data_IF_552801219690
#
_entry.id   IF_552801219690
#
_cell.length_a   1.000
_cell.length_b   1.000
_cell.length_c   1.000
_cell.angle_alpha   90.00
_cell.angle_beta   90.00
_cell.angle_gamma   90.00
#
_symmetry.space_group_name_H-M   'P 1'
#
loop_
_entity.id
_entity.type
_entity.pdbx_description
1 polymer ?
#
# COMPACT_ATOMS: atom_id res chain seq x y z
N UNK A 1 80.99 -46.47 15.51
CA UNK A 1 80.72 -45.20 16.56
C UNK A 1 79.55 -44.70 16.19
N UNK A 2 78.31 -44.75 16.68
CA UNK A 2 77.23 -44.54 16.03
C UNK A 2 76.90 -42.95 16.68
N UNK A 3 76.67 -42.51 15.51
CA UNK A 3 75.81 -40.92 15.43
C UNK A 3 74.32 -40.64 15.54
N UNK A 4 73.84 -40.92 16.37
CA UNK A 4 71.96 -41.03 16.65
C UNK A 4 71.45 -39.42 16.36
N UNK A 5 71.01 -38.81 15.28
CA UNK A 5 70.59 -38.25 14.75
C UNK A 5 68.47 -38.07 15.38
N UNK A 6 68.29 -37.49 16.04
CA UNK A 6 66.74 -37.56 16.40
C UNK A 6 65.88 -36.58 15.82
N UNK A 7 65.06 -36.42 15.19
CA UNK A 7 64.36 -35.63 14.04
C UNK A 7 63.00 -35.16 15.14
N UNK A 8 63.11 -33.71 15.37
CA UNK A 8 61.62 -33.25 15.94
C UNK A 8 61.45 -32.09 14.92
N UNK A 9 60.35 -32.40 14.02
CA UNK A 9 59.67 -31.33 13.78
C UNK A 9 58.33 -32.30 13.34
N UNK A 10 57.36 -30.95 13.44
CA UNK A 10 56.18 -31.29 12.65
C UNK A 10 54.87 -31.27 13.67
N UNK A 11 54.34 -30.64 14.80
CA UNK A 11 53.15 -30.29 14.43
C UNK A 11 52.65 -28.73 15.11
N UNK A 12 52.87 -27.66 14.06
CA UNK A 12 52.50 -26.38 14.07
C UNK A 12 51.96 -25.57 12.77
N UNK A 13 50.33 -26.42 12.54
CA UNK A 13 49.54 -25.94 11.51
C UNK A 13 48.42 -26.73 11.64
N UNK A 14 47.23 -26.03 12.14
CA UNK A 14 45.75 -25.86 11.97
C UNK A 14 45.13 -25.38 13.24
N UNK A 15 45.04 -24.39 13.58
CA UNK A 15 43.73 -23.61 13.86
C UNK A 15 43.24 -22.06 13.14
N UNK A 16 43.41 -22.26 12.01
CA UNK A 16 43.43 -20.64 11.79
C UNK A 16 41.96 -20.80 10.39
N UNK A 17 41.60 -21.63 10.11
CA UNK A 17 40.23 -22.10 9.01
C UNK A 17 38.89 -22.06 9.63
N UNK A 18 38.48 -21.87 11.40
CA UNK A 18 37.43 -21.57 11.73
C UNK A 18 36.90 -20.10 11.88
N UNK A 19 36.91 -19.47 11.91
CA UNK A 19 36.69 -17.64 12.10
C UNK A 19 35.92 -17.10 10.81
N UNK A 20 35.29 -17.64 9.91
CA UNK A 20 35.10 -17.66 8.84
C UNK A 20 33.53 -17.72 8.62
N UNK A 21 32.94 -18.25 9.59
CA UNK A 21 31.17 -18.80 8.87
C UNK A 21 30.46 -18.01 10.22
N UNK A 22 30.85 -17.20 11.06
CA UNK A 22 29.96 -16.37 11.83
C UNK A 22 28.80 -15.11 11.65
N UNK A 23 29.66 -14.80 9.67
CA UNK A 23 28.77 -13.18 9.44
C UNK A 23 27.36 -13.63 8.33
N UNK A 24 26.77 -14.61 8.73
CA UNK A 24 25.74 -14.75 7.68
C UNK A 24 23.86 -14.47 8.54
N UNK A 25 23.75 -13.82 10.00
CA UNK A 25 22.52 -13.69 10.15
C UNK A 25 22.43 -12.06 11.04
N UNK A 26 22.89 -10.76 10.09
CA UNK A 26 21.95 -9.60 10.08
C UNK A 26 20.66 -10.69 10.12
N UNK A 27 20.09 -9.18 10.91
CA UNK A 27 18.40 -9.70 10.14
C UNK A 27 18.51 -8.24 8.95
N UNK A 28 17.90 -8.70 8.03
CA UNK A 28 17.73 -7.66 6.80
C UNK A 28 16.60 -6.62 7.34
N UNK A 29 17.10 -5.11 7.01
CA UNK A 29 16.17 -4.37 7.33
C UNK A 29 14.64 -4.51 6.93
N UNK A 30 13.59 -4.51 7.26
CA UNK A 30 12.48 -4.48 6.65
C UNK A 30 12.11 -4.11 5.25
N UNK A 31 11.75 -4.58 4.26
CA UNK A 31 12.00 -3.81 2.81
C UNK A 31 10.97 -2.92 2.98
N UNK A 32 10.01 -2.84 3.83
CA UNK A 32 9.29 -1.70 3.96
C UNK A 32 9.07 -0.98 5.50
N UNK A 33 8.61 0.41 5.45
CA UNK A 33 8.45 1.04 6.59
C UNK A 33 6.74 1.03 7.21
N UNK A 34 5.82 0.76 6.27
CA UNK A 34 4.51 0.83 5.57
C UNK A 34 4.38 -0.70 6.40
N UNK A 35 3.04 -0.96 7.37
CA UNK A 35 3.01 -2.78 7.45
C UNK A 35 2.31 -3.46 6.30
N UNK A 36 3.71 -4.51 6.06
CA UNK A 36 3.57 -5.65 5.09
C UNK A 36 2.92 -6.28 5.43
N UNK A 37 1.61 -6.66 4.66
CA UNK A 37 0.87 -7.64 4.26
C UNK A 37 0.61 -8.50 2.79
N UNK A 38 1.88 -8.53 2.43
CA UNK A 38 2.41 -9.50 1.63
C UNK A 38 2.06 -10.57 1.62
N UNK A 39 1.10 -11.78 0.78
CA UNK A 39 0.02 -12.87 0.97
C UNK A 39 -0.88 -12.84 1.35
N UNK A 40 -1.57 -11.54 1.74
CA UNK A 40 -2.81 -11.63 2.85
C UNK A 40 -3.79 -12.16 1.51
N UNK A 41 -5.15 -13.18 2.22
CA UNK A 41 -5.97 -13.63 1.55
C UNK A 41 -7.20 -13.07 1.34
N UNK A 42 -7.24 -11.61 0.80
CA UNK A 42 -8.13 -10.76 1.06
C UNK A 42 -8.20 -9.64 -0.15
N UNK A 43 -8.89 -8.43 -0.12
CA UNK A 43 -8.85 -7.69 -1.03
C UNK A 43 -8.05 -7.75 -2.56
N UNK A 44 -8.42 -8.70 -3.18
CA UNK A 44 -8.33 -9.29 -4.30
C UNK A 44 -8.50 -8.51 -5.43
N UNK A 45 -9.87 -7.99 -6.20
CA UNK A 45 -10.04 -7.08 -6.70
C UNK A 45 -11.69 -6.71 -6.11
N UNK A 46 -11.44 -5.61 -7.53
CA UNK A 46 -12.74 -4.80 -7.71
C UNK A 46 -13.32 -4.64 -8.97
N UNK A 47 -14.90 -4.15 -8.81
CA UNK A 47 -15.45 -4.08 -10.03
C UNK A 47 -16.20 -2.92 -10.09
N UNK A 48 -15.68 -1.61 -10.52
CA UNK A 48 -16.84 -0.75 -10.10
C UNK A 48 -16.68 0.51 -11.37
N UNK A 49 -17.40 1.33 -10.58
CA UNK A 49 -17.28 3.00 -12.49
C UNK A 49 -16.00 4.08 -11.65
N UNK A 50 -15.61 4.35 -12.71
CA UNK A 50 -14.75 5.63 -12.25
C UNK A 50 -15.68 6.86 -12.55
N UNK A 51 -15.15 7.92 -11.87
CA UNK A 51 -15.79 9.41 -12.15
C UNK A 51 -15.97 9.95 -13.59
N UNK A 52 -15.52 9.11 -14.53
CA UNK A 52 -15.19 9.12 -15.86
C UNK A 52 -16.39 8.53 -16.69
N UNK A 53 -17.14 7.46 -15.60
CA UNK A 53 -17.76 6.55 -16.51
C UNK A 53 -17.52 5.49 -16.77
N UNK A 54 -16.35 4.93 -16.32
CA UNK A 54 -15.82 3.81 -17.24
C UNK A 54 -15.70 2.60 -16.43
N UNK A 55 -16.17 1.16 -16.47
CA UNK A 55 -15.81 0.20 -15.91
C UNK A 55 -14.38 -0.11 -15.65
N UNK A 56 -14.16 -0.27 -14.24
CA UNK A 56 -12.55 -0.77 -13.88
C UNK A 56 -12.39 -1.81 -12.89
N UNK A 57 -11.26 -2.38 -13.33
CA UNK A 57 -11.04 -3.42 -11.98
C UNK A 57 -9.51 -3.36 -11.52
N UNK A 58 -9.42 -4.10 -10.88
CA UNK A 58 -7.94 -3.69 -10.44
C UNK A 58 -6.71 -4.08 -11.85
N UNK A 59 -7.51 -4.82 -12.46
CA UNK A 59 -6.63 -5.49 -13.50
C UNK A 59 -6.10 -4.55 -14.57
N UNK A 60 -6.69 -3.34 -14.68
CA UNK A 60 -6.88 -2.26 -15.76
C UNK A 60 -5.79 -1.20 -15.08
N UNK A 61 -5.00 -1.56 -13.97
CA UNK A 61 -3.73 -0.73 -13.28
C UNK A 61 -2.62 -1.76 -13.45
N UNK A 62 -2.74 -2.79 -14.74
CA UNK A 62 -1.89 -3.70 -14.29
C UNK A 62 -0.22 -2.57 -14.87
N UNK A 63 0.98 -3.39 -13.90
CA UNK A 63 1.97 -2.41 -13.88
C UNK A 63 2.54 -1.36 -12.98
N UNK A 64 1.25 -0.75 -12.65
CA UNK A 64 1.51 0.47 -11.86
C UNK A 64 1.29 -0.34 -10.34
N UNK A 65 1.71 0.61 -9.52
CA UNK A 65 1.21 0.78 -8.08
C UNK A 65 -0.03 1.39 -7.77
N UNK A 66 -0.87 0.42 -7.22
CA UNK A 66 -2.12 0.89 -6.76
C UNK A 66 -2.31 1.08 -5.74
N UNK A 67 -3.39 2.16 -5.13
CA UNK A 67 -3.44 2.39 -4.12
C UNK A 67 -4.77 2.80 -3.81
N UNK A 68 -5.63 2.21 -2.86
CA UNK A 68 -7.24 2.10 -2.75
C UNK A 68 -7.23 2.81 -1.23
N UNK A 69 -8.09 3.76 -1.45
CA UNK A 69 -8.80 4.20 0.19
C UNK A 69 -9.94 4.64 0.05
N UNK A 70 -10.74 3.97 1.46
CA UNK A 70 -12.10 3.65 1.44
C UNK A 70 -12.60 4.92 2.00
N UNK A 71 -13.11 6.06 1.52
CA UNK A 71 -14.04 6.98 2.23
C UNK A 71 -15.27 7.85 1.84
N UNK A 72 -15.24 9.01 2.19
CA UNK A 72 -16.87 9.31 1.58
C UNK A 72 -16.67 11.10 1.25
N UNK A 73 -17.03 11.92 0.59
CA UNK A 73 -16.74 13.88 0.02
C UNK A 73 -17.07 14.28 1.22
N UNK A 74 -18.20 13.80 2.19
CA UNK A 74 -18.27 14.78 3.41
C UNK A 74 -17.77 14.24 4.64
N UNK A 75 -16.44 13.56 4.32
CA UNK A 75 -16.08 13.58 5.65
C UNK A 75 -15.53 15.00 5.99
N UNK A 76 -15.03 15.36 7.12
CA UNK A 76 -14.84 16.42 7.51
C UNK A 76 -13.39 16.77 7.84
N UNK A 77 -12.73 15.25 7.86
CA UNK A 77 -11.07 15.14 8.45
C UNK A 77 -10.58 14.29 8.18
N UNK A 78 -10.63 13.06 8.13
CA UNK A 78 -10.18 11.95 7.44
C UNK A 78 -9.40 11.94 5.93
N UNK A 79 -10.73 11.44 5.27
CA UNK A 79 -10.69 11.81 4.08
C UNK A 79 -10.03 12.96 3.34
N UNK A 80 -9.90 14.18 3.61
CA UNK A 80 -9.20 14.79 2.82
C UNK A 80 -7.79 15.28 2.95
N UNK A 81 -7.56 14.69 4.56
CA UNK A 81 -6.00 14.83 4.99
C UNK A 81 -5.67 13.25 4.26
N UNK A 82 -6.44 11.73 4.29
CA UNK A 82 -5.69 11.26 3.37
C UNK A 82 -5.12 11.83 1.90
N UNK A 83 -6.37 11.76 0.92
CA UNK A 83 -6.11 12.32 -0.14
C UNK A 83 -5.05 13.52 -0.58
N UNK A 84 -5.03 14.21 0.13
CA UNK A 84 -3.62 15.66 0.46
C UNK A 84 -2.47 15.03 0.88
N UNK A 85 -2.56 13.79 1.83
CA UNK A 85 -1.14 13.21 1.87
C UNK A 85 -0.82 12.07 0.42
N UNK A 86 -1.61 11.65 0.16
CA UNK A 86 -1.35 11.25 -1.18
C UNK A 86 -0.68 12.05 -2.29
N UNK A 87 -1.56 13.50 -2.46
CA UNK A 87 -0.96 14.08 -3.10
C UNK A 87 0.38 14.52 -2.99
N UNK A 88 0.93 14.87 -2.02
CA UNK A 88 2.27 15.03 -1.32
C UNK A 88 2.87 13.83 -1.93
N UNK A 89 2.78 12.39 -1.75
CA UNK A 89 3.43 11.19 -2.08
C UNK A 89 3.77 11.28 -3.72
N UNK A 90 2.78 11.48 -4.40
CA UNK A 90 2.78 11.78 -6.23
C UNK A 90 4.23 12.90 -6.50
N UNK A 91 3.98 14.07 -5.67
CA UNK A 91 4.93 14.93 -5.90
C UNK A 91 6.31 14.59 -5.73
N UNK A 92 6.40 14.00 -4.55
CA UNK A 92 7.81 13.40 -4.30
C UNK A 92 8.42 12.28 -4.98
N UNK A 93 7.42 11.64 -5.50
CA UNK A 93 7.77 10.41 -6.28
C UNK A 93 8.08 11.11 -7.81
N UNK A 94 7.80 12.57 -8.08
CA UNK A 94 7.79 13.06 -9.01
C UNK A 94 7.71 12.17 -10.62
N UNK A 95 8.70 11.82 -11.68
CA UNK A 95 8.27 11.11 -12.97
C UNK A 95 7.98 10.17 -12.74
N UNK A 96 8.30 9.09 -11.08
CA UNK A 96 7.60 7.86 -11.11
C UNK A 96 6.48 8.01 -10.71
N UNK A 97 5.46 8.91 -10.80
CA UNK A 97 4.23 9.21 -10.10
C UNK A 97 3.25 8.73 -11.26
N UNK A 98 3.58 9.07 -12.77
CA UNK A 98 2.85 8.30 -13.74
C UNK A 98 2.57 6.36 -13.64
N UNK A 99 3.71 6.02 -13.16
CA UNK A 99 3.54 4.49 -12.76
C UNK A 99 3.02 3.89 -11.30
N UNK A 100 2.25 5.26 -10.79
CA UNK A 100 0.79 5.00 -9.38
C UNK A 100 -0.49 5.38 -10.30
N UNK A 101 -1.04 4.64 -9.52
CA UNK A 101 -2.82 4.93 -9.58
C UNK A 101 -3.40 4.84 -7.69
N UNK A 102 -3.50 6.61 -7.77
CA UNK A 102 -4.28 6.61 -6.76
C UNK A 102 -6.16 6.19 -7.03
N UNK A 103 -6.99 5.43 -6.15
CA UNK A 103 -8.21 5.57 -5.93
C UNK A 103 -8.64 5.91 -4.47
N UNK A 104 -10.03 6.66 -4.78
CA UNK A 104 -10.78 6.82 -3.58
C UNK A 104 -12.05 6.24 -4.11
N UNK A 105 -12.60 4.85 -3.03
CA UNK A 105 -13.66 4.26 -3.09
C UNK A 105 -14.79 4.55 -2.23
N UNK A 106 -15.44 5.25 -3.00
CA UNK A 106 -17.13 5.81 -1.72
C UNK A 106 -17.57 4.91 -1.01
N UNK A 107 -17.70 5.30 0.45
CA UNK A 107 -18.69 4.19 1.20
C UNK A 107 -20.02 4.74 1.38
N UNK A 108 -20.07 6.15 0.78
CA UNK A 108 -21.62 6.23 0.76
C UNK A 108 -22.30 6.78 -0.81
N UNK A 109 -22.30 5.48 -1.22
CA UNK A 109 -23.22 5.75 -2.98
C UNK A 109 -24.39 6.17 -3.00
N UNK A 110 -24.86 6.65 -1.98
CA UNK A 110 -26.39 7.53 -1.75
C UNK A 110 -25.88 8.94 -1.64
N UNK A 111 -25.14 9.51 -1.04
CA UNK A 111 -24.88 10.91 -1.39
C UNK A 111 -23.74 11.53 -2.69
N UNK A 112 -22.91 10.32 -2.64
CA UNK A 112 -21.80 10.80 -3.73
C UNK A 112 -21.82 9.88 -4.47
N UNK A 113 -22.14 10.75 -5.77
CA UNK A 113 -22.63 10.45 -7.28
C UNK A 113 -21.28 10.76 -7.89
N UNK A 114 -21.72 9.92 -9.13
CA UNK A 114 -20.20 9.95 -9.92
C UNK A 114 -19.75 11.95 -9.97
N UNK A 115 -20.88 12.73 -10.70
CA UNK A 115 -20.34 13.79 -10.69
C UNK A 115 -20.30 14.43 -9.65
N UNK A 116 -20.22 14.35 -8.18
CA UNK A 116 -19.72 15.15 -7.38
C UNK A 116 -18.26 14.26 -7.30
N UNK A 117 -17.88 12.74 -7.18
CA UNK A 117 -16.42 12.31 -7.14
C UNK A 117 -15.49 12.85 -8.29
N UNK A 118 -16.27 13.58 -9.44
CA UNK A 118 -15.63 14.39 -10.65
C UNK A 118 -15.33 15.43 -10.00
N UNK A 119 -15.76 15.99 -9.41
CA UNK A 119 -15.58 17.49 -8.76
C UNK A 119 -14.61 17.22 -7.55
N UNK A 120 -14.68 16.10 -6.86
CA UNK A 120 -13.74 16.29 -5.36
C UNK A 120 -13.18 15.66 -5.46
N UNK A 121 -12.74 14.67 -5.97
CA UNK A 121 -11.32 13.92 -6.27
C UNK A 121 -9.96 14.68 -7.00
N UNK A 122 -10.15 15.21 -8.34
CA UNK A 122 -9.10 16.06 -8.88
C UNK A 122 -8.76 17.06 -8.14
N UNK A 123 -9.24 16.96 -7.04
CA UNK A 123 -9.37 18.73 -6.06
C UNK A 123 -7.22 18.47 -5.79
N UNK A 124 -7.33 17.44 -5.65
CA UNK A 124 -6.16 16.58 -4.64
C UNK A 124 -5.29 16.12 -5.17
N UNK A 125 -5.27 15.70 -6.48
CA UNK A 125 -4.46 15.11 -7.86
C UNK A 125 -4.86 14.74 -9.17
N UNK A 126 -5.30 15.26 -10.39
CA UNK A 126 -6.29 15.37 -11.53
C UNK A 126 -5.49 14.07 -12.12
N UNK A 127 -5.03 13.32 -11.77
CA UNK A 127 -4.87 11.60 -11.84
C UNK A 127 -5.47 10.39 -10.93
N UNK A 128 -6.12 11.32 -9.41
CA UNK A 128 -6.43 10.40 -8.55
C UNK A 128 -8.01 9.77 -9.50
N UNK A 129 -8.72 8.88 -9.59
CA UNK A 129 -9.45 8.39 -9.72
C UNK A 129 -10.42 8.20 -8.48
N UNK A 130 -12.09 8.39 -8.79
CA UNK A 130 -12.96 8.48 -7.69
C UNK A 130 -13.90 7.30 -8.14
N UNK A 131 -14.07 6.10 -7.67
CA UNK A 131 -15.06 5.22 -8.03
C UNK A 131 -16.31 5.00 -7.23
N UNK A 132 -17.73 4.98 -7.74
CA UNK A 132 -18.77 4.18 -7.19
C UNK A 132 -19.46 3.25 -7.97
N UNK A 133 -20.09 2.51 -7.19
CA UNK A 133 -21.07 1.61 -7.69
C UNK A 133 -22.17 1.58 -6.92
N UNK A 134 -23.17 0.22 -7.33
CA UNK A 134 -24.34 -0.04 -6.67
C UNK A 134 -24.08 -0.36 -5.12
N UNK A 135 -25.20 0.28 -3.95
CA UNK A 135 -24.54 -0.28 -2.13
C UNK A 135 -24.05 -1.08 -2.18
N UNK A 136 -24.53 -2.68 -2.88
CA UNK A 136 -24.37 -3.77 -2.43
C UNK A 136 -22.99 -4.34 -3.00
N UNK A 137 -22.90 -3.48 -4.12
CA UNK A 137 -21.45 -3.78 -4.53
C UNK A 137 -20.32 -3.51 -4.11
N UNK A 138 -20.31 -2.02 -3.62
CA UNK A 138 -19.83 -1.68 -2.55
C UNK A 138 -19.61 -2.59 -0.84
N UNK A 139 -20.29 -2.77 -0.32
CA UNK A 139 -20.20 -3.95 0.78
C UNK A 139 -19.88 -4.61 0.30
N UNK A 140 -20.15 -5.63 -0.77
CA UNK A 140 -19.44 -6.54 -0.78
C UNK A 140 -17.73 -6.45 -0.94
N UNK A 141 -17.53 -5.37 -2.27
CA UNK A 141 -16.01 -5.00 -1.97
C UNK A 141 -15.64 -4.25 -0.52
N UNK A 142 -15.92 -3.59 0.25
CA UNK A 142 -15.68 -3.45 1.60
C UNK A 142 -15.35 -4.39 2.48
N UNK A 143 -16.72 -5.64 2.28
CA UNK A 143 -15.99 -7.24 2.87
C UNK A 143 -15.01 -7.35 2.33
N UNK A 144 -14.57 -7.91 1.26
CA UNK A 144 -13.66 -8.62 0.48
C UNK A 144 -12.45 -7.85 1.27
N UNK A 145 -12.51 -6.47 1.53
CA UNK A 145 -10.78 -5.53 1.73
C UNK A 145 -10.95 -5.64 3.09
N UNK A 146 -11.62 -6.34 4.38
CA UNK A 146 -11.90 -6.07 5.25
C UNK A 146 -12.52 -4.56 5.75
N UNK A 147 -12.66 -3.58 4.93
CA UNK A 147 -12.98 -2.38 5.23
C UNK A 147 -14.23 -2.43 6.15
N UNK A 148 -14.36 -1.67 7.59
CA UNK A 148 -15.47 -1.87 8.59
C UNK A 148 -16.08 -0.40 7.98
N UNK A 149 -17.33 0.26 7.74
CA UNK A 149 -17.62 1.39 7.82
C UNK A 149 -19.67 1.09 8.29
N UNK A 150 -20.13 1.92 8.54
CA UNK A 150 -21.01 2.46 9.50
C UNK A 150 -21.75 4.12 9.92
N UNK A 151 -22.74 4.39 8.95
CA UNK A 151 -23.46 5.64 9.08
C UNK A 151 -23.64 5.60 10.72
N UNK A 152 -23.44 7.18 11.14
CA UNK A 152 -23.45 7.40 12.64
C UNK A 152 -24.27 8.73 12.40
N UNK A 153 -25.29 8.93 13.45
CA UNK A 153 -25.59 10.10 13.93
C UNK A 153 -27.20 10.25 13.58
N UNK A 154 -28.06 11.40 12.05
CA UNK A 154 -29.13 11.36 12.35
C UNK A 154 -29.26 10.93 10.66
N UNK A 155 -29.71 9.48 10.85
CA UNK A 155 -29.89 8.92 9.14
C UNK A 155 -30.80 9.79 8.51
N UNK A 156 -31.36 10.65 8.60
CA UNK A 156 -32.51 11.62 7.46
C UNK A 156 -31.79 12.66 6.93
N UNK A 157 -30.61 13.07 7.36
CA UNK A 157 -29.72 14.50 6.49
C UNK A 157 -28.23 14.17 6.92
N UNK A 158 -28.36 14.14 8.33
CA UNK A 158 -26.66 15.25 8.99
C UNK A 158 -25.67 13.92 9.58
N UNK A 159 -25.92 12.13 8.59
CA UNK A 159 -25.19 11.61 8.94
C UNK A 159 -23.41 11.82 8.44
N UNK A 160 -22.67 10.94 9.85
CA UNK A 160 -21.32 10.82 9.42
C UNK A 160 -21.41 9.81 9.15
N UNK A 161 -20.24 8.60 8.50
CA UNK A 161 -19.79 7.43 8.29
C UNK A 161 -18.50 6.99 9.18
N UNK A 162 -18.95 6.49 10.24
CA UNK A 162 -17.23 5.70 10.86
C UNK A 162 -16.75 4.74 9.65
N UNK A 163 -15.44 4.33 9.54
CA UNK A 163 -14.50 3.86 8.70
C UNK A 163 -13.41 3.47 8.60
N UNK A 164 -12.78 2.45 8.22
CA UNK A 164 -11.54 2.06 8.33
C UNK A 164 -10.65 3.09 7.52
N UNK A 165 -9.90 3.76 8.11
CA UNK A 165 -8.79 5.03 7.41
C UNK A 165 -7.43 5.04 6.79
N UNK A 166 -7.46 3.32 6.82
CA UNK A 166 -5.83 2.98 6.04
C UNK A 166 -6.25 2.59 4.80
N UNK A 167 -4.85 3.05 3.89
CA UNK A 167 -4.77 2.76 2.56
C UNK A 167 -3.95 1.48 2.26
N UNK A 168 -5.03 0.62 1.23
CA UNK A 168 -4.14 -0.38 0.47
C UNK A 168 -3.49 -0.33 -0.63
N UNK A 169 -2.19 -1.12 -0.36
CA UNK A 169 -1.26 -0.65 -1.73
C UNK A 169 -1.23 -1.73 -2.54
N UNK A 170 -0.77 -2.07 -3.84
CA UNK A 170 -0.58 -2.79 -4.69
C UNK A 170 0.34 -3.11 -5.23
N UNK A 171 1.39 -4.11 -5.82
CA UNK A 171 2.57 -3.56 -6.22
C UNK A 171 1.81 -3.56 -7.64
N UNK A 172 2.69 -3.53 -9.18
CA UNK A 172 2.66 -3.56 -10.39
C UNK A 172 2.46 -4.96 -10.73
N UNK A 173 2.44 -6.02 -9.62
CA UNK A 173 2.13 -7.38 -10.24
C UNK A 173 0.49 -7.90 -9.65
N UNK A 174 -0.36 -6.10 -9.36
CA UNK A 174 -1.75 -6.81 -8.71
C UNK A 174 -1.94 -7.70 -7.75
N UNK A 175 -0.71 -7.81 -6.89
CA UNK A 175 -0.91 -7.93 -5.46
C UNK A 175 -0.81 -6.75 -4.74
N UNK A 176 -1.69 -7.34 -3.65
CA UNK A 176 -1.88 -6.71 -2.05
C UNK A 176 -0.18 -6.62 -1.02
N UNK A 177 0.32 -5.83 -1.16
CA UNK A 177 1.24 -5.77 -0.29
C UNK A 177 1.31 -4.65 0.57
N UNK A 178 0.86 -4.04 0.80
CA UNK A 178 1.37 -2.87 2.06
C UNK A 178 0.10 -2.19 2.50
N UNK A 179 -0.30 -1.87 3.48
CA UNK A 179 -1.52 -1.47 4.68
C UNK A 179 -0.76 0.07 5.38
N UNK A 180 -1.19 1.20 4.83
CA UNK A 180 -0.53 2.59 4.78
C UNK A 180 -1.83 3.07 5.98
N UNK A 181 -1.20 2.96 7.75
CA UNK A 181 -2.02 3.70 8.21
C UNK A 181 -2.34 5.28 8.18
N UNK A 182 -3.60 5.79 8.55
CA UNK A 182 -4.10 6.86 8.85
C UNK A 182 -2.77 8.03 9.19
N UNK A 183 -3.10 9.16 8.39
CA UNK A 183 -1.36 9.98 8.90
C UNK A 183 -0.15 9.74 8.95
N UNK A 184 0.45 8.38 8.17
CA UNK A 184 1.23 7.92 7.79
C UNK A 184 2.13 8.67 7.27
N UNK A 185 3.46 9.48 7.65
CA UNK A 185 4.30 10.12 7.00
C UNK A 185 4.08 9.93 5.46
N UNK A 186 4.01 11.07 4.20
CA UNK A 186 3.99 10.85 3.03
C UNK A 186 5.45 10.59 2.44
N UNK A 187 6.77 10.79 2.89
CA UNK A 187 7.72 10.51 2.80
C UNK A 187 8.40 9.31 3.08
N UNK A 188 7.44 8.45 4.03
CA UNK A 188 8.12 6.84 4.28
C UNK A 188 6.90 6.35 3.47
N UNK A 189 5.16 6.76 2.87
CA UNK A 189 5.21 6.46 2.05
C UNK A 189 5.47 6.12 0.76
N UNK A 190 5.94 7.33 0.08
CA UNK A 190 6.88 7.51 -1.33
C UNK A 190 7.62 6.38 -1.56
N UNK A 191 8.79 6.62 -0.23
CA UNK A 191 9.92 5.29 -0.21
C UNK A 191 9.79 3.93 -0.99
N UNK A 192 8.39 3.30 0.26
CA UNK A 192 7.74 2.23 0.23
C UNK A 192 7.25 1.74 -1.44
N UNK A 193 6.27 3.12 -1.52
CA UNK A 193 6.17 3.00 -2.85
C UNK A 193 7.58 2.74 -4.23
N UNK A 194 8.29 3.58 -4.03
CA UNK A 194 9.61 3.50 -5.08
C UNK A 194 10.01 2.16 -4.54
N UNK A 195 10.14 1.46 -3.60
CA UNK A 195 10.81 0.05 -3.28
C UNK A 195 9.97 -0.91 -4.04
N UNK A 196 8.57 -0.99 -4.27
CA UNK A 196 7.94 -1.59 -5.10
C UNK A 196 7.92 -1.39 -6.22
N UNK A 197 7.78 -0.13 -6.88
CA UNK A 197 8.36 -0.34 -8.73
C UNK A 197 9.18 -0.44 -8.83
N UNK A 198 11.04 -1.07 -8.24
CA UNK A 198 11.93 -1.02 -8.22
C UNK A 198 11.63 -2.74 -7.64
N UNK A 199 11.03 -3.55 -7.42
CA UNK A 199 10.52 -5.05 -7.70
C UNK A 199 11.12 -5.62 -6.13
N UNK A 200 10.94 -4.74 -5.26
CA UNK A 200 10.69 -5.51 -4.15
C UNK A 200 9.61 -5.68 -3.35
#
# INVERSE_FOLDING_TARGET
MLSRRHAVSRFIAAPLLALGLLAACAPSEPAFKSTDITGADYGKNFALTDHHGQPRTLADFKGKVVTIFFGYTQCPDVCPTALSGMSTVMQELGPEADRVQVIFVTVDPERDTQELLAEYVPVFDKRFLGMVGAPEKIAEIAKDFRVFYRKSGDLQGHYTIDHTAGTYVFGPDGRLRLYVKHAEDPMVVAADIKALLAGK
#
